data_IF_002855169461
#
_entry.id   IF_002855169461
#
_cell.length_a   1.000
_cell.length_b   1.000
_cell.length_c   1.000
_cell.angle_alpha   90.00
_cell.angle_beta   90.00
_cell.angle_gamma   90.00
#
_symmetry.space_group_name_H-M   'P 1'
#
loop_
_entity.id
_entity.type
_entity.pdbx_description
1 polymer ?
#
# COMPACT_ATOMS: atom_id res chain seq x y z
N UNK A 1 21.80 18.79 -13.55
CA UNK A 1 21.37 18.16 -14.45
C UNK A 1 19.70 18.20 -14.31
N UNK A 2 19.24 17.48 -15.37
CA UNK A 2 18.18 17.95 -15.55
C UNK A 2 16.89 17.44 -14.67
N UNK A 3 16.16 18.55 -14.29
CA UNK A 3 14.70 17.72 -13.12
C UNK A 3 14.13 16.00 -13.53
N UNK A 4 14.42 15.10 -12.69
CA UNK A 4 12.68 14.28 -12.91
C UNK A 4 11.91 14.37 -13.74
N UNK A 5 11.54 13.42 -14.84
CA UNK A 5 10.14 13.65 -15.27
C UNK A 5 8.86 12.40 -14.26
N UNK A 6 9.01 13.61 -13.15
CA UNK A 6 7.99 12.85 -12.23
C UNK A 6 6.59 11.99 -12.84
N UNK A 7 5.92 12.50 -13.75
CA UNK A 7 4.74 12.04 -14.35
C UNK A 7 4.99 10.72 -14.88
N UNK A 8 6.22 10.84 -15.66
CA UNK A 8 6.94 9.86 -16.06
C UNK A 8 6.89 8.42 -15.35
N UNK A 9 6.86 8.77 -14.09
CA UNK A 9 7.88 8.12 -13.00
C UNK A 9 6.32 7.46 -12.84
N UNK A 10 5.67 8.06 -12.40
CA UNK A 10 4.54 7.61 -11.80
C UNK A 10 3.85 6.92 -13.06
N UNK A 11 3.44 6.80 -14.10
CA UNK A 11 2.44 6.50 -15.17
C UNK A 11 3.41 4.76 -15.37
N UNK A 12 5.21 4.61 -15.74
CA UNK A 12 5.72 3.76 -15.20
C UNK A 12 5.48 2.69 -14.38
N UNK A 13 5.79 3.35 -12.94
CA UNK A 13 5.52 2.48 -11.68
C UNK A 13 3.96 1.87 -11.73
N UNK A 14 2.81 2.56 -12.39
CA UNK A 14 1.54 2.10 -12.08
C UNK A 14 1.02 1.08 -13.49
N UNK A 15 2.01 1.47 -14.51
CA UNK A 15 2.31 -0.10 -15.35
C UNK A 15 2.91 -1.37 -14.65
N UNK A 16 4.03 -0.88 -13.96
CA UNK A 16 4.76 -2.09 -12.98
C UNK A 16 4.28 -2.78 -12.59
N UNK A 17 3.27 -1.97 -11.68
CA UNK A 17 2.78 -2.63 -10.39
C UNK A 17 1.57 -3.50 -11.10
N UNK A 18 0.96 -3.48 -11.98
CA UNK A 18 0.16 -4.10 -12.83
C UNK A 18 0.31 -5.39 -13.80
N UNK A 19 1.73 -5.34 -14.22
CA UNK A 19 2.49 -5.90 -14.16
C UNK A 19 2.83 -7.21 -13.51
N UNK A 20 3.31 -6.50 -12.60
CA UNK A 20 3.49 -7.66 -11.39
C UNK A 20 2.63 -8.22 -10.81
N UNK A 21 1.29 -8.10 -10.70
CA UNK A 21 0.11 -8.05 -10.18
C UNK A 21 -0.46 -9.31 -10.83
N UNK A 22 -0.49 -9.09 -12.03
CA UNK A 22 -0.90 -10.35 -13.34
C UNK A 22 -0.11 -11.14 -13.47
N UNK A 23 1.95 -11.25 -13.05
CA UNK A 23 2.64 -12.12 -13.34
C UNK A 23 3.73 -11.85 -12.44
N UNK A 24 3.26 -12.01 -11.30
CA UNK A 24 4.47 -11.92 -10.14
C UNK A 24 5.81 -12.74 -10.36
N UNK A 25 6.10 -13.55 -11.25
CA UNK A 25 7.23 -14.13 -11.42
C UNK A 25 8.17 -13.67 -12.30
N UNK A 26 7.76 -12.36 -13.23
CA UNK A 26 8.11 -11.71 -14.58
C UNK A 26 8.97 -11.24 -14.24
N UNK A 27 9.01 -10.73 -12.59
CA UNK A 27 10.21 -9.81 -11.62
C UNK A 27 11.57 -11.18 -11.38
N UNK A 28 11.30 -12.17 -11.26
CA UNK A 28 12.47 -12.86 -10.72
C UNK A 28 13.20 -12.94 -11.55
N UNK A 29 13.68 -12.51 -12.71
CA UNK A 29 14.99 -12.71 -13.32
C UNK A 29 15.60 -11.55 -13.41
N UNK A 30 14.85 -10.43 -13.05
CA UNK A 30 15.26 -8.76 -12.45
C UNK A 30 15.92 -8.87 -10.96
N UNK A 31 15.31 -9.34 -9.82
CA UNK A 31 15.91 -10.00 -8.71
C UNK A 31 17.00 -10.75 -8.56
N UNK A 32 16.83 -11.76 -9.77
CA UNK A 32 18.24 -12.23 -9.61
C UNK A 32 19.32 -11.34 -10.09
N UNK A 33 19.20 -10.39 -11.28
CA UNK A 33 20.06 -9.57 -11.56
C UNK A 33 20.55 -8.38 -10.29
N UNK A 34 19.84 -8.39 -9.44
CA UNK A 34 20.11 -7.86 -8.21
C UNK A 34 21.29 -8.41 -7.61
N UNK A 35 21.00 -9.61 -7.45
CA UNK A 35 22.11 -10.06 -6.65
C UNK A 35 23.18 -10.22 -7.40
N UNK A 36 23.76 -10.23 -8.35
CA UNK A 36 24.83 -9.72 -8.97
C UNK A 36 25.89 -8.53 -8.64
N UNK A 37 24.97 -7.29 -8.04
CA UNK A 37 25.29 -6.17 -7.81
C UNK A 37 25.84 -6.26 -6.40
N UNK A 38 25.99 -7.14 -5.55
CA UNK A 38 25.83 -6.87 -4.24
C UNK A 38 27.40 -6.83 -3.99
N UNK A 39 28.15 -6.11 -3.37
CA UNK A 39 29.14 -6.34 -2.67
C UNK A 39 29.22 -6.25 -1.26
N UNK A 40 29.39 -7.85 -0.18
CA UNK A 40 29.11 -7.79 1.02
C UNK A 40 27.33 -7.25 1.22
N UNK A 41 26.95 -6.61 2.26
CA UNK A 41 26.01 -5.54 2.37
C UNK A 41 25.49 -4.75 1.33
N UNK A 42 26.17 -3.72 0.96
CA UNK A 42 26.33 -3.12 -0.25
C UNK A 42 25.31 -3.46 -1.75
N UNK A 43 24.54 -2.61 -1.51
CA UNK A 43 23.79 -2.78 -3.22
C UNK A 43 24.17 -1.80 -3.93
N UNK A 44 25.37 -2.14 -4.90
CA UNK A 44 25.60 -1.59 -6.08
C UNK A 44 24.15 -1.46 -7.64
N UNK A 45 24.07 -0.70 -7.63
CA UNK A 45 22.51 -0.36 -7.86
C UNK A 45 23.13 0.51 -9.65
N UNK A 46 23.16 0.17 -10.62
CA UNK A 46 23.42 0.36 -11.45
C UNK A 46 22.78 2.18 -12.16
N UNK A 47 23.94 2.94 -12.27
CA UNK A 47 23.39 4.81 -12.70
C UNK A 47 22.79 5.14 -11.69
N UNK A 48 22.66 4.67 -10.28
CA UNK A 48 22.55 4.98 -8.74
C UNK A 48 23.41 4.87 -7.76
N UNK A 49 23.38 5.67 -6.79
CA UNK A 49 24.38 6.10 -5.50
C UNK A 49 23.86 4.41 -4.63
N UNK A 50 24.81 3.67 -4.44
CA UNK A 50 25.01 2.37 -3.68
C UNK A 50 24.24 2.37 -2.36
N UNK A 51 23.84 1.67 -2.10
CA UNK A 51 22.69 1.14 -0.95
C UNK A 51 23.01 0.53 0.22
N UNK A 52 23.13 1.11 1.39
CA UNK A 52 23.59 0.15 2.48
C UNK A 52 22.30 -0.48 3.06
N UNK A 53 22.55 -1.83 3.01
CA UNK A 53 21.34 -3.19 3.02
C UNK A 53 21.78 -3.44 4.83
N UNK A 54 20.38 -3.81 5.31
CA UNK A 54 20.56 -4.31 6.41
C UNK A 54 20.37 -6.40 5.78
N UNK A 55 19.70 -6.97 5.55
CA UNK A 55 19.69 -8.17 5.32
C UNK A 55 20.76 -8.45 4.36
N UNK A 56 21.13 -7.40 3.01
CA UNK A 56 21.88 -8.01 1.90
C UNK A 56 20.96 -9.08 0.95
N UNK A 57 22.08 -10.00 0.31
CA UNK A 57 21.39 -10.43 -0.49
C UNK A 57 20.45 -11.45 -0.26
N UNK A 58 20.24 -11.76 1.44
CA UNK A 58 19.05 -12.88 1.65
C UNK A 58 17.29 -12.42 1.39
N UNK A 59 17.25 -10.78 1.86
CA UNK A 59 16.18 -10.41 1.67
C UNK A 59 15.77 -10.37 0.24
N UNK A 60 16.59 -10.46 -1.09
CA UNK A 60 16.60 -10.27 -1.82
C UNK A 60 16.00 -11.60 -2.48
N UNK A 61 16.69 -13.28 -2.45
CA UNK A 61 16.65 -13.91 -2.11
C UNK A 61 15.27 -14.63 -1.77
N UNK A 62 14.88 -14.13 -0.20
CA UNK A 62 13.72 -14.40 0.02
C UNK A 62 12.16 -13.70 -0.93
N UNK A 63 12.55 -12.71 -1.25
CA UNK A 63 11.67 -12.17 -2.49
C UNK A 63 11.58 -12.82 -3.44
N UNK A 64 13.02 -13.23 -4.13
CA UNK A 64 12.77 -14.28 -5.17
C UNK A 64 11.84 -15.68 -4.93
N UNK A 65 11.92 -16.27 -3.80
CA UNK A 65 11.15 -17.54 -3.31
C UNK A 65 9.81 -17.00 -2.92
N UNK A 66 9.08 -15.97 -2.42
CA UNK A 66 8.14 -15.16 -2.51
C UNK A 66 7.67 -15.39 -3.62
N UNK A 67 7.77 -14.52 -4.70
CA UNK A 67 7.30 -14.55 -6.34
C UNK A 67 7.21 -15.82 -6.95
N UNK A 68 8.18 -16.58 -6.83
CA UNK A 68 7.42 -17.98 -7.41
C UNK A 68 6.06 -18.68 -6.27
N UNK A 69 5.90 -18.30 -5.33
CA UNK A 69 4.82 -18.76 -5.38
C UNK A 69 3.69 -18.28 -5.27
N UNK A 70 3.85 -16.97 -5.25
CA UNK A 70 2.67 -15.67 -5.28
C UNK A 70 1.88 -15.80 -6.57
N UNK A 71 0.77 -16.17 -6.15
CA UNK A 71 -0.53 -16.15 -7.01
C UNK A 71 -0.75 -14.93 -7.89
N UNK A 72 -1.20 -14.24 -9.32
CA UNK A 72 -1.89 -13.86 -9.99
C UNK A 72 -2.59 -12.86 -9.11
N UNK A 73 -2.80 -11.68 -8.60
CA UNK A 73 -4.05 -10.54 -8.19
C UNK A 73 -4.46 -10.24 -9.48
N UNK A 74 -5.85 -9.37 -8.78
CA UNK A 74 -6.28 -8.28 -10.07
C UNK A 74 -5.57 -7.09 -10.05
N UNK A 75 -5.60 -6.36 -11.35
CA UNK A 75 -5.51 -5.03 -11.76
C UNK A 75 -5.87 -4.12 -10.40
N UNK A 76 -5.04 -3.15 -10.31
CA UNK A 76 -5.04 -1.40 -9.64
C UNK A 76 -5.83 -0.61 -10.55
N UNK A 77 -7.05 -0.36 -10.37
CA UNK A 77 -7.55 0.91 -11.28
C UNK A 77 -6.59 2.50 -10.61
N UNK A 78 -6.20 3.54 -11.74
CA UNK A 78 -5.78 4.58 -10.95
C UNK A 78 -6.60 5.42 -10.68
N UNK A 79 -6.66 5.81 -9.12
CA UNK A 79 -7.06 6.92 -9.00
C UNK A 79 -6.74 8.33 -8.59
N UNK A 80 -6.90 9.17 -9.25
CA UNK A 80 -7.08 10.84 -9.43
C UNK A 80 -7.21 10.95 -7.58
N UNK A 81 -8.15 10.62 -7.18
CA UNK A 81 -8.18 11.02 -5.65
C UNK A 81 -7.42 10.77 -5.02
N UNK A 82 -6.82 9.43 -4.47
CA UNK A 82 -5.54 8.88 -3.98
C UNK A 82 -4.47 9.31 -4.30
N UNK A 83 -3.96 9.55 -6.00
CA UNK A 83 -2.89 10.17 -6.10
C UNK A 83 -2.41 11.82 -5.95
N UNK A 84 -3.94 12.47 -5.74
CA UNK A 84 -3.99 14.02 -5.05
C UNK A 84 -3.42 13.69 -3.76
N UNK A 85 -3.81 12.73 -2.79
CA UNK A 85 -3.99 12.68 -1.54
C UNK A 85 -2.14 12.47 -1.40
N UNK A 86 -1.70 11.61 -2.30
CA UNK A 86 -0.36 11.40 -2.14
C UNK A 86 0.12 12.20 -2.48
N UNK A 87 0.12 13.18 -3.30
CA UNK A 87 1.08 14.44 -3.78
C UNK A 87 0.98 15.67 -2.58
N UNK A 88 -0.52 15.63 -1.77
CA UNK A 88 -0.27 16.48 -0.99
C UNK A 88 0.90 16.11 0.19
N UNK A 89 1.09 14.77 0.37
CA UNK A 89 1.53 13.97 1.04
C UNK A 89 3.33 14.46 0.81
N UNK A 90 3.55 13.99 -0.56
CA UNK A 90 5.00 14.42 -1.30
C UNK A 90 5.47 15.83 -1.04
N UNK A 91 4.30 16.50 -1.10
CA UNK A 91 4.51 17.94 -1.10
C UNK A 91 4.97 18.64 -0.09
N UNK A 92 4.40 17.69 1.04
CA UNK A 92 4.31 18.22 2.57
C UNK A 92 5.78 17.99 3.21
N UNK A 93 6.36 16.38 3.18
CA UNK A 93 7.30 15.92 3.57
C UNK A 93 8.72 16.17 2.55
N UNK A 94 8.32 15.92 1.59
CA UNK A 94 9.61 16.24 0.62
C UNK A 94 10.66 17.40 0.94
N UNK A 95 10.06 18.51 1.55
CA UNK A 95 10.78 19.95 0.85
C UNK A 95 11.34 20.15 2.68
N UNK A 96 10.43 19.55 3.82
CA UNK A 96 11.32 19.14 5.07
C UNK A 96 11.81 18.17 5.40
N UNK A 97 12.18 17.20 4.32
CA UNK A 97 13.35 16.16 4.50
C UNK A 97 12.77 15.20 5.62
N UNK A 98 11.60 14.46 5.33
CA UNK A 98 11.00 13.77 6.29
C UNK A 98 10.64 12.55 5.81
N UNK A 99 10.48 11.50 6.32
CA UNK A 99 10.36 9.76 5.59
C UNK A 99 9.17 9.22 6.47
N UNK A 100 8.25 9.89 7.06
CA UNK A 100 7.09 9.51 8.01
C UNK A 100 5.87 9.23 7.02
N UNK A 101 4.98 8.16 7.38
CA UNK A 101 3.59 8.27 6.72
C UNK A 101 2.80 9.49 7.10
N UNK A 102 2.75 10.23 8.80
CA UNK A 102 2.01 10.97 8.94
C UNK A 102 2.62 12.23 8.20
N UNK A 103 1.77 13.19 8.22
CA UNK A 103 2.03 14.28 7.52
C UNK A 103 2.78 15.63 8.64
N UNK A 104 3.62 16.24 8.47
CA UNK A 104 4.34 17.87 9.27
C UNK A 104 2.90 18.24 9.75
N UNK A 105 1.38 18.14 9.71
CA UNK A 105 0.61 18.52 10.25
C UNK A 105 -0.27 17.42 11.40
N UNK A 106 0.29 16.12 11.03
CA UNK A 106 0.06 15.41 12.07
C UNK A 106 -0.89 14.13 10.77
N UNK A 107 -1.29 14.29 9.86
CA UNK A 107 -2.06 13.78 9.34
C UNK A 107 -1.75 12.53 8.69
N UNK A 108 -2.92 11.26 8.87
CA UNK A 108 -2.18 10.13 7.94
C UNK A 108 -2.85 10.12 6.59
N UNK A 109 -2.52 8.88 6.29
CA UNK A 109 -3.28 8.63 4.79
C UNK A 109 -5.00 8.79 4.51
N UNK A 110 -5.47 8.36 5.64
CA UNK A 110 -7.19 8.18 5.25
C UNK A 110 -7.59 9.74 5.98
N UNK A 111 -7.09 10.28 6.27
CA UNK A 111 -7.33 11.73 6.31
C UNK A 111 -6.92 12.84 5.34
N UNK A 112 -6.39 12.35 4.84
CA UNK A 112 -5.09 13.05 2.98
C UNK A 112 -6.40 12.72 2.21
N UNK A 113 -6.62 10.96 1.94
CA UNK A 113 -7.61 11.20 1.02
C UNK A 113 -9.06 11.50 1.18
N UNK A 114 -9.89 11.55 2.46
CA UNK A 114 -11.16 12.37 2.70
C UNK A 114 -11.49 13.75 2.37
N UNK A 115 -9.82 14.33 2.03
CA UNK A 115 -10.05 15.34 1.51
C UNK A 115 -10.84 15.61 -0.20
N UNK A 116 -10.70 14.49 -0.70
CA UNK A 116 -10.98 13.95 -2.43
C UNK A 116 -11.81 13.34 -2.64
N UNK A 117 -11.85 12.40 -1.56
CA UNK A 117 -13.41 11.22 -1.98
C UNK A 117 -13.40 10.83 -0.80
N UNK A 118 -14.79 9.83 -0.53
CA UNK A 118 -15.19 8.75 0.33
C UNK A 118 -13.93 7.41 0.23
N UNK A 119 -13.74 6.24 0.63
CA UNK A 119 -13.02 5.35 1.02
C UNK A 119 -14.06 4.62 2.03
N UNK A 120 -14.06 3.13 1.35
CA UNK A 120 -14.50 2.08 2.21
C UNK A 120 -13.72 0.52 2.30
N UNK A 121 -13.14 0.01 3.44
CA UNK A 121 -12.64 -1.53 3.79
C UNK A 121 -11.60 -0.91 4.16
N UNK A 122 -10.51 -1.04 3.28
CA UNK A 122 -8.82 -0.93 3.68
C UNK A 122 -8.11 -0.04 2.98
N UNK A 123 -7.45 0.58 3.72
CA UNK A 123 -6.32 1.77 2.95
C UNK A 123 -4.20 1.08 2.97
N UNK A 124 -3.95 1.11 2.40
CA UNK A 124 -2.41 1.12 2.45
C UNK A 124 -1.16 2.26 1.63
N UNK A 125 -0.39 1.93 2.46
CA UNK A 125 0.40 3.49 1.75
C UNK A 125 1.80 2.51 1.72
N UNK A 126 3.10 2.70 0.57
CA UNK A 126 4.17 3.07 0.44
C UNK A 126 5.00 3.86 0.20
N UNK A 127 6.19 4.13 0.81
CA UNK A 127 6.66 4.93 0.45
C UNK A 127 8.27 5.06 -0.02
N UNK A 128 8.66 5.84 -0.56
CA UNK A 128 10.24 5.00 -1.38
C UNK A 128 11.12 6.59 -1.34
N UNK A 129 11.91 6.64 -1.26
CA UNK A 129 13.21 7.83 -1.22
C UNK A 129 14.33 7.22 -1.60
N UNK A 130 15.06 7.96 -2.80
CA UNK A 130 15.96 8.09 -3.42
C UNK A 130 16.49 7.80 -4.63
N UNK A 131 15.73 6.37 -4.80
CA UNK A 131 15.22 5.40 -6.11
C UNK A 131 14.89 6.56 -7.09
N UNK A 132 15.28 6.78 -8.66
CA UNK A 132 15.02 7.80 -9.50
C UNK A 132 14.46 6.76 -10.65
N UNK A 133 14.86 5.58 -10.71
CA UNK A 133 13.91 4.79 -11.63
C UNK A 133 12.73 3.79 -11.22
N UNK A 134 11.78 3.91 -11.93
CA UNK A 134 10.53 2.85 -11.91
C UNK A 134 11.07 1.33 -11.41
N UNK A 135 11.62 1.05 -12.38
CA UNK A 135 12.21 -0.71 -12.08
C UNK A 135 12.84 -0.63 -10.73
N UNK A 136 14.16 0.25 -10.30
CA UNK A 136 14.80 0.31 -9.03
C UNK A 136 13.73 0.65 -7.82
N UNK A 137 12.24 1.31 -7.90
CA UNK A 137 11.92 1.61 -7.06
C UNK A 137 10.90 0.46 -6.42
N UNK A 138 10.75 -0.48 -7.90
CA UNK A 138 9.77 -1.40 -7.66
C UNK A 138 10.44 -2.87 -6.95
N UNK A 139 11.75 -2.81 -7.27
CA UNK A 139 12.50 -3.84 -7.05
C UNK A 139 12.88 -3.62 -5.35
N UNK A 140 12.58 -2.32 -4.88
CA UNK A 140 13.21 -1.82 -3.38
C UNK A 140 11.64 -2.22 -2.67
N UNK A 141 10.93 -1.99 -3.39
CA UNK A 141 9.27 -2.18 -2.80
C UNK A 141 9.41 -3.86 -2.81
N UNK A 142 9.58 -4.25 -3.41
CA UNK A 142 9.46 -5.97 -3.13
C UNK A 142 10.59 -6.64 -1.89
N UNK A 143 11.81 -6.25 -2.55
CA UNK A 143 12.83 -6.80 -1.99
C UNK A 143 12.49 -5.91 0.02
N UNK A 144 12.09 -5.16 0.07
CA UNK A 144 11.78 -4.39 1.28
C UNK A 144 13.04 -4.59 2.00
N UNK A 145 13.76 -4.28 2.26
CA UNK A 145 15.31 -4.87 3.39
C UNK A 145 14.75 -3.90 4.52
N UNK A 146 15.62 -5.24 5.38
CA UNK A 146 14.93 -4.23 6.89
C UNK A 146 13.95 -4.58 7.29
N UNK A 147 12.67 -4.67 6.59
CA UNK A 147 11.67 -4.91 7.07
C UNK A 147 11.07 -6.24 7.45
N UNK A 148 10.73 -6.81 9.04
CA UNK A 148 10.66 -8.30 9.44
C UNK A 148 9.46 -8.62 8.54
N UNK A 149 8.32 -8.16 8.35
CA UNK A 149 6.91 -8.65 7.76
C UNK A 149 6.52 -8.20 6.45
N UNK A 150 8.06 -7.79 5.50
CA UNK A 150 7.21 -7.24 4.05
C UNK A 150 6.53 -6.47 3.83
N UNK A 151 5.95 -5.35 4.52
CA UNK A 151 4.70 -4.13 4.10
C UNK A 151 4.80 -4.53 2.83
N UNK A 152 5.68 -3.11 2.69
CA UNK A 152 5.40 -2.79 1.27
C UNK A 152 5.65 -3.73 0.05
N UNK A 153 5.80 -4.84 0.05
CA UNK A 153 5.92 -5.91 -0.53
C UNK A 153 4.84 -6.88 -0.70
N UNK A 154 4.08 -7.32 0.50
CA UNK A 154 2.54 -7.33 0.77
C UNK A 154 1.42 -6.48 0.31
N UNK A 155 1.49 -5.23 0.49
CA UNK A 155 0.65 -3.94 0.11
C UNK A 155 0.70 -3.95 -1.79
N UNK A 156 1.55 -4.49 -2.13
CA UNK A 156 1.48 -5.05 -4.04
C UNK A 156 0.95 -5.80 -4.50
N UNK A 157 0.76 -6.99 -3.25
CA UNK A 157 -0.18 -8.08 -3.70
C UNK A 157 -1.35 -8.12 -2.99
N UNK A 158 -1.63 -7.41 -2.27
CA UNK A 158 -2.75 -7.44 -1.50
C UNK A 158 -3.86 -7.35 -2.36
N UNK A 159 -4.88 -8.84 -2.47
CA UNK A 159 -6.37 -9.38 -2.96
C UNK A 159 -6.97 -8.00 -3.01
N UNK A 160 -7.57 -7.63 -2.04
CA UNK A 160 -8.79 -6.51 -1.85
C UNK A 160 -8.44 -5.11 -2.23
N UNK A 161 -7.38 -4.70 -2.78
CA UNK A 161 -7.09 -3.47 -3.06
C UNK A 161 -7.10 -3.54 -4.50
N UNK A 162 -8.00 -2.19 -4.84
CA UNK A 162 -8.46 -2.33 -6.47
C UNK A 162 -8.14 -1.03 -6.75
N UNK A 163 -7.82 -0.12 -6.13
CA UNK A 163 -7.58 1.20 -5.89
C UNK A 163 -5.77 1.46 -5.84
N UNK A 164 -5.30 2.76 -6.70
CA UNK A 164 -4.08 3.15 -6.47
C UNK A 164 -4.23 3.95 -6.70
N UNK A 165 -3.56 5.17 -6.08
CA UNK A 165 -2.65 6.72 -6.22
C UNK A 165 -1.34 6.64 -6.13
N UNK A 166 0.04 7.45 -7.22
CA UNK A 166 0.64 8.00 -7.04
C UNK A 166 1.28 9.45 -6.88
N UNK A 167 2.42 9.83 -6.36
CA UNK A 167 2.73 10.83 -6.44
C UNK A 167 4.38 10.71 -6.11
N UNK A 168 5.22 11.59 -7.14
CA UNK A 168 6.48 11.40 -6.96
C UNK A 168 6.67 12.86 -6.64
N UNK A 169 8.20 13.18 -6.47
CA UNK A 169 8.28 14.76 -6.21
C UNK A 169 9.98 14.86 -5.35
N UNK A 170 10.14 15.84 -5.04
CA UNK A 170 11.55 16.49 -4.31
C UNK A 170 11.61 15.95 -3.44
N UNK A 171 12.56 15.82 -2.86
CA UNK A 171 12.79 15.85 -1.65
C UNK A 171 14.40 16.06 -0.94
N UNK A 172 14.44 16.77 0.27
CA UNK A 172 15.65 17.82 0.39
C UNK A 172 16.59 16.84 0.77
N UNK A 173 16.66 15.78 1.22
CA UNK A 173 18.02 14.32 1.79
C UNK A 173 18.10 13.37 0.79
N UNK A 174 16.82 12.93 0.04
CA UNK A 174 17.35 12.34 -1.24
C UNK A 174 16.99 12.27 -2.02
N UNK A 175 16.85 13.49 -2.77
CA UNK A 175 16.56 13.95 -3.89
C UNK A 175 15.15 13.64 -4.47
N UNK A 176 14.50 12.47 -4.18
CA UNK A 176 13.03 12.35 -5.10
C UNK A 176 12.47 11.56 -3.71
N UNK A 177 10.91 11.60 -3.63
CA UNK A 177 10.24 11.04 -2.39
C UNK A 177 9.16 10.30 -3.53
N UNK A 178 8.45 9.51 -3.32
CA UNK A 178 7.44 8.63 -3.60
C UNK A 178 6.44 7.93 -2.70
N UNK A 179 4.85 8.46 -3.03
CA UNK A 179 3.96 8.36 -2.24
C UNK A 179 2.97 6.88 -2.98
N UNK A 180 2.96 5.93 -2.28
CA UNK A 180 1.92 5.64 -3.36
C UNK A 180 0.52 4.99 -1.87
N UNK A 181 -0.56 5.40 -2.84
CA UNK A 181 -1.51 4.95 -1.73
C UNK A 181 -2.46 4.05 -2.51
N UNK A 182 -2.73 2.89 -1.87
CA UNK A 182 -3.89 2.13 -2.16
C UNK A 182 -5.31 1.75 -1.33
N UNK A 183 -6.27 1.87 -1.99
CA UNK A 183 -7.86 1.48 -1.16
C UNK A 183 -8.27 0.47 -1.71
N UNK A 184 -9.53 -0.19 -1.05
CA UNK A 184 -10.26 -1.64 -1.47
C UNK A 184 -11.43 -0.44 -2.22
N UNK A 185 -12.02 0.63 -2.10
CA UNK A 185 -12.89 1.21 -2.31
C UNK A 185 -13.13 2.74 -2.29
N UNK A 186 -13.23 3.23 -3.05
CA UNK A 186 -13.43 4.81 -3.65
C UNK A 186 -14.63 4.76 -4.39
N UNK A 187 -15.14 5.98 -3.60
CA UNK A 187 -16.68 6.51 -4.36
C UNK A 187 -16.45 8.38 -4.53
N UNK A 188 -16.82 9.11 -5.43
CA UNK A 188 -16.85 10.51 -5.45
C UNK A 188 -17.52 10.53 -4.07
N UNK A 189 -17.55 12.20 -3.80
CA UNK A 189 -18.68 12.74 -3.27
C UNK A 189 -19.73 13.36 -3.49
N UNK A 190 -20.52 12.78 -3.12
CA UNK A 190 -22.56 12.33 -3.46
C UNK A 190 -22.64 11.69 -4.55
N UNK A 191 -21.99 10.58 -4.78
CA UNK A 191 -21.88 9.14 -5.34
C UNK A 191 -23.07 8.23 -4.29
N UNK A 192 -24.22 8.27 -4.37
CA UNK A 192 -24.97 7.22 -3.81
C UNK A 192 -24.11 5.94 -3.96
N UNK A 193 -24.22 5.32 -2.97
CA UNK A 193 -23.26 3.98 -2.50
C UNK A 193 -23.91 3.35 -3.47
N UNK A 194 -22.99 2.17 -4.10
CA UNK A 194 -23.77 0.95 -4.97
C UNK A 194 -24.21 0.17 -4.28
N UNK A 195 -25.55 0.06 -4.76
CA UNK A 195 -26.36 -0.79 -4.11
C UNK A 195 -26.05 -2.36 -4.06
N UNK A 196 -25.13 -2.61 -2.75
CA UNK A 196 -25.36 -3.70 -2.70
C UNK A 196 -25.85 -4.81 -1.64
N UNK A 197 -27.24 -4.37 -2.04
CA UNK A 197 -28.54 -5.26 -1.34
C UNK A 197 -28.18 -6.65 -2.28
N UNK A 198 -27.65 -6.88 -3.29
CA UNK A 198 -27.85 -8.37 -4.06
C UNK A 198 -26.28 -8.75 -3.57
N UNK A 199 -25.20 -8.11 -3.00
CA UNK A 199 -24.12 -8.98 -3.06
C UNK A 199 -24.33 -9.17 -1.47
N UNK A 200 -25.07 -8.31 -0.92
CA UNK A 200 -25.42 -8.79 0.83
C UNK A 200 -26.44 -10.04 0.55
N UNK A 201 -27.28 -10.03 -0.13
CA UNK A 201 -28.15 -11.32 0.16
C UNK A 201 -27.71 -12.62 -0.64
N UNK A 202 -27.02 -12.18 -1.79
CA UNK A 202 -25.77 -13.50 -2.27
C UNK A 202 -24.72 -13.94 -0.57
N UNK A 203 -24.34 -13.49 -0.36
CA UNK A 203 -23.47 -13.71 1.03
C UNK A 203 -24.03 -14.02 1.71
N UNK A 204 -25.17 -13.70 2.44
CA UNK A 204 -25.62 -14.32 3.29
C UNK A 204 -26.57 -15.25 2.92
N UNK A 205 -26.97 -15.57 1.49
CA UNK A 205 -27.33 -16.52 1.33
C UNK A 205 -26.26 -17.81 0.60
N UNK A 206 -25.11 -17.46 0.75
CA UNK A 206 -24.22 -18.41 0.58
C UNK A 206 -23.28 -18.49 2.33
N UNK A 207 -23.54 -17.98 2.93
CA UNK A 207 -23.13 -17.92 4.42
C UNK A 207 -24.33 -18.88 5.13
N UNK A 208 -25.58 -18.92 4.91
CA UNK A 208 -26.41 -19.64 5.08
C UNK A 208 -26.60 -21.31 4.53
N UNK A 209 -25.92 -21.21 3.49
CA UNK A 209 -25.69 -22.55 2.49
C UNK A 209 -24.30 -23.43 3.63
N UNK A 210 -23.58 -22.45 3.71
CA UNK A 210 -22.27 -23.24 4.33
C UNK A 210 -22.44 -23.61 5.87
N UNK A 211 -23.80 -22.95 6.40
CA UNK A 211 -24.28 -23.26 7.82
C UNK A 211 -24.39 -24.95 8.15
N UNK A 212 -24.78 -25.48 7.37
CA UNK A 212 -24.88 -26.87 7.61
C UNK A 212 -23.79 -27.91 7.98
N UNK A 213 -22.47 -27.80 8.35
CA UNK A 213 -21.08 -27.88 8.75
C UNK A 213 -20.63 -27.57 9.71
N UNK A 214 -20.49 -26.48 9.98
CA UNK A 214 -19.66 -26.02 11.25
C UNK A 214 -20.45 -26.19 12.29
N UNK A 215 -19.51 -26.75 13.21
CA UNK A 215 -19.82 -27.17 14.36
C UNK A 215 -19.23 -25.93 15.64
N UNK A 216 -19.71 -24.73 16.17
CA UNK A 216 -19.28 -24.58 17.36
C UNK A 216 -17.98 -24.16 17.74
N UNK A 217 -17.03 -23.00 17.25
CA UNK A 217 -15.80 -22.19 17.45
C UNK A 217 -16.22 -21.06 16.93
N UNK A 218 -16.76 -20.03 17.15
CA UNK A 218 -16.71 -18.78 17.20
C UNK A 218 -15.89 -18.30 18.16
N UNK A 219 -14.72 -17.87 18.20
CA UNK A 219 -14.14 -17.20 18.52
C UNK A 219 -14.35 -15.74 17.74
N UNK A 220 -14.53 -14.28 17.79
CA UNK A 220 -14.32 -13.40 17.51
C UNK A 220 -13.34 -13.48 16.86
N UNK A 221 -13.28 -13.66 15.61
CA UNK A 221 -11.27 -13.08 14.61
C UNK A 221 -11.59 -11.91 14.38
N UNK A 222 -10.54 -11.22 15.21
CA UNK A 222 -10.10 -9.69 15.43
C UNK A 222 -9.96 -9.80 13.62
N UNK A 223 -10.04 -8.21 13.14
CA UNK A 223 -10.19 -8.57 12.08
C UNK A 223 -8.31 -8.22 11.87
N UNK A 224 -7.62 -9.26 11.06
CA UNK A 224 -5.86 -9.42 10.86
C UNK A 224 -5.33 -8.04 11.09
N UNK A 225 -4.62 -8.37 12.91
CA UNK A 225 -3.22 -7.16 12.99
C UNK A 225 -2.31 -8.02 12.32
N UNK A 226 -1.52 -6.76 11.63
CA UNK A 226 -0.08 -7.47 11.20
C UNK A 226 0.46 -7.93 12.29
N UNK A 227 1.12 -8.95 12.06
CA UNK A 227 2.51 -9.50 12.99
C UNK A 227 3.27 -8.78 13.90
N UNK A 228 3.93 -7.51 13.24
CA UNK A 228 4.32 -6.44 13.48
C UNK A 228 4.00 -5.05 13.77
N UNK A 229 2.39 -5.67 14.19
CA UNK A 229 1.94 -4.35 15.02
C UNK A 229 2.15 -3.68 16.46
N UNK A 230 2.82 -2.71 16.39
CA UNK A 230 3.58 -2.28 17.60
C UNK A 230 2.65 -1.30 18.51
N UNK A 231 1.47 -0.77 17.97
CA UNK A 231 0.55 -0.28 18.46
C UNK A 231 -0.90 0.13 17.41
N UNK A 232 -2.02 -0.19 18.14
CA UNK A 232 -3.64 -0.33 17.45
C UNK A 232 -3.83 1.49 17.87
N UNK A 233 -4.09 2.16 17.16
CA UNK A 233 -4.95 3.59 17.34
C UNK A 233 -6.82 3.01 16.55
N UNK A 234 -7.52 3.19 18.01
CA UNK A 234 -9.01 3.06 17.33
C UNK A 234 -9.68 3.98 17.28
N UNK A 235 -10.42 4.44 16.28
CA UNK A 235 -10.79 5.81 15.84
C UNK A 235 -12.20 5.54 15.95
N UNK A 236 -13.40 5.96 16.81
CA UNK A 236 -14.69 5.86 16.40
C UNK A 236 -15.39 7.03 16.16
N UNK A 237 -16.21 7.33 14.66
CA UNK A 237 -15.95 8.50 14.25
C UNK A 237 -17.84 7.88 13.86
N UNK A 238 -18.61 9.38 13.32
CA UNK A 238 -19.85 9.45 12.69
C UNK A 238 -19.53 9.98 11.51
N UNK A 239 -19.67 9.12 10.02
CA UNK A 239 -19.33 9.52 8.76
C UNK A 239 -20.65 9.98 8.42
N UNK A 240 -21.23 10.84 7.37
CA UNK A 240 -22.15 10.54 6.32
C UNK A 240 -22.06 9.83 5.31
N UNK A 241 -22.82 8.86 5.22
CA UNK A 241 -22.48 8.07 4.00
C UNK A 241 -23.84 7.81 3.06
N UNK A 242 -24.19 7.95 2.06
CA UNK A 242 -25.13 8.52 1.39
C UNK A 242 -26.55 9.52 1.94
N UNK A 243 -25.90 10.43 2.74
CA UNK A 243 -26.75 11.21 3.29
C UNK A 243 -27.52 10.75 4.55
N UNK A 244 -26.76 9.82 5.25
CA UNK A 244 -27.50 9.08 6.53
C UNK A 244 -26.35 9.04 7.77
N UNK A 245 -26.67 9.69 8.54
CA UNK A 245 -25.48 9.52 9.77
C UNK A 245 -25.25 7.67 9.96
N UNK A 246 -24.03 7.53 9.74
CA UNK A 246 -23.07 5.75 9.83
C UNK A 246 -21.84 5.88 10.90
N UNK A 247 -22.25 5.25 12.28
CA UNK A 247 -20.98 4.84 13.14
C UNK A 247 -19.86 4.09 12.41
N UNK A 248 -18.79 4.23 12.84
CA UNK A 248 -17.63 3.93 11.89
C UNK A 248 -16.54 3.83 13.10
N UNK A 249 -15.69 2.39 12.88
CA UNK A 249 -14.51 2.35 13.70
C UNK A 249 -13.70 2.12 12.54
N UNK A 250 -12.75 2.89 12.95
CA UNK A 250 -11.32 2.87 12.26
C UNK A 250 -10.12 2.13 13.23
N UNK A 251 -9.69 1.36 12.64
CA UNK A 251 -8.09 0.49 13.44
C UNK A 251 -7.17 1.13 12.51
N UNK A 252 -6.06 1.49 13.57
CA UNK A 252 -4.92 2.39 12.93
C UNK A 252 -3.62 1.45 13.20
N UNK A 253 -3.30 0.16 12.50
CA UNK A 253 -2.37 -0.30 12.73
C UNK A 253 -0.75 -0.09 12.94
N UNK A 254 -0.40 0.78 13.36
CA UNK A 254 1.24 1.21 13.67
C UNK A 254 2.68 -0.18 13.74
N UNK A 255 3.12 0.15 12.41
CA UNK A 255 4.03 -1.21 12.78
C UNK A 255 5.21 -0.70 13.04
N UNK A 256 6.05 -1.81 13.29
CA UNK A 256 8.06 -1.46 14.32
C UNK A 256 8.51 -0.76 13.11
N UNK A 257 8.44 -0.57 11.82
CA UNK A 257 8.78 0.53 10.67
C UNK A 257 8.05 1.27 10.65
N UNK A 258 7.18 2.12 11.66
CA UNK A 258 6.33 3.37 11.61
C UNK A 258 5.28 2.99 10.31
N UNK A 259 5.53 2.60 9.51
CA UNK A 259 4.15 2.38 8.54
C UNK A 259 2.55 2.22 9.01
N UNK A 260 1.69 2.03 8.42
CA UNK A 260 0.29 2.30 8.90
C UNK A 260 -0.56 1.85 7.89
N UNK A 261 -1.01 0.31 8.76
CA UNK A 261 -2.27 -0.34 7.83
C UNK A 261 -3.45 0.54 8.42
N UNK A 262 -4.71 0.58 7.75
CA UNK A 262 -5.67 1.24 8.30
C UNK A 262 -7.26 0.34 7.87
N UNK A 263 -7.92 -0.10 8.48
CA UNK A 263 -9.06 -0.97 8.27
C UNK A 263 -10.06 -0.03 8.73
N UNK A 264 -11.41 0.01 8.29
CA UNK A 264 -12.70 0.77 8.58
C UNK A 264 -13.26 -0.60 8.63
N UNK A 265 -14.57 -0.50 9.83
CA UNK A 265 -15.54 -1.39 10.00
C UNK A 265 -16.56 -0.28 10.63
N UNK A 266 -17.65 -0.39 9.50
CA UNK A 266 -19.05 0.27 9.70
C UNK A 266 -19.88 -0.87 11.30
N UNK A 267 -20.54 0.35 11.44
CA UNK A 267 -21.09 -0.50 12.85
C UNK A 267 -22.34 -0.46 12.66
N UNK A 268 -23.07 -1.54 12.61
CA UNK A 268 -24.12 -1.76 12.18
C UNK A 268 -25.57 -1.05 13.11
#
# INVERSE_FOLDING_TARGET
MKEPNYAKIEDELFKLHNEIRQNPQSFIPKLKSVLTCFKDKIYHIPDEDPIQTFEGEEAVTEAIQFLKTQKPVNELTLSKEISLACKDHVDDIGPKGLTTHEGSDGKNLSERIEKYCEWDGALAENLEFGLKTPENIMLNLLINDGVKNRYQRMNLFHPEMKYMGIAVGPHKVYNICVAIGYARGVRQFGDEPADVSEFIQEYIKNSLNNKKEIRNDFQEEEPYAPDNTVSVKIIKTTKLVGGKAKKVTQKIFTLDNGAQHIVEIEEN
#
